data_IF_966165628390
#
_entry.id   IF_966165628390
#
_cell.length_a   1.000
_cell.length_b   1.000
_cell.length_c   1.000
_cell.angle_alpha   90.00
_cell.angle_beta   90.00
_cell.angle_gamma   90.00
#
_symmetry.space_group_name_H-M   'P 1'
#
loop_
_entity.id
_entity.type
_entity.pdbx_description
1 polymer ?
#
# COMPACT_ATOMS: atom_id res chain seq x y z
N UNK A 1 -12.59 -13.99 19.95
CA UNK A 1 -12.95 -13.91 18.40
C UNK A 1 -11.88 -13.15 17.58
N UNK A 2 -11.23 -13.54 16.96
CA UNK A 2 -10.76 -12.65 15.48
C UNK A 2 -11.64 -12.06 15.00
N UNK A 3 -11.12 -10.28 14.99
CA UNK A 3 -11.71 -9.13 14.55
C UNK A 3 -12.04 -9.09 13.42
N UNK A 4 -12.93 -9.37 12.73
CA UNK A 4 -13.08 -9.71 10.71
C UNK A 4 -12.07 -8.29 9.99
N UNK A 5 -11.59 -8.53 9.24
CA UNK A 5 -10.75 -7.82 8.62
C UNK A 5 -10.88 -7.33 7.36
N UNK A 6 -11.07 -5.61 7.04
CA UNK A 6 -12.21 -5.07 6.15
C UNK A 6 -11.46 -4.47 5.24
N UNK A 7 -11.17 -4.47 4.05
CA UNK A 7 -10.59 -3.92 3.23
C UNK A 7 -11.69 -3.29 2.34
N UNK A 8 -11.45 -2.33 2.05
CA UNK A 8 -12.34 -1.27 0.70
C UNK A 8 -11.45 -1.18 -0.94
N UNK A 9 -11.68 -1.87 -1.95
CA UNK A 9 -11.08 -1.89 -2.85
C UNK A 9 -12.10 -0.86 -4.16
N UNK A 10 -11.35 0.20 -4.46
CA UNK A 10 -11.99 1.01 -4.88
C UNK A 10 -11.41 0.66 -7.18
N UNK A 11 -12.71 0.40 -7.78
CA UNK A 11 -12.79 0.38 -9.03
C UNK A 11 -12.99 1.66 -9.60
N UNK A 12 -12.70 1.70 -10.83
CA UNK A 12 -13.14 2.07 -12.25
C UNK A 12 -13.47 1.31 -13.21
N UNK A 13 -14.11 1.63 -14.12
CA UNK A 13 -14.61 1.12 -15.20
C UNK A 13 -13.43 0.55 -16.40
N UNK A 14 -12.20 0.63 -15.81
CA UNK A 14 -10.48 0.06 -16.41
C UNK A 14 -10.95 -1.52 -16.35
N UNK A 15 -9.76 -2.04 -17.86
CA UNK A 15 -9.71 -3.72 -17.47
C UNK A 15 -8.60 -3.98 -16.36
N UNK A 16 -8.23 -2.59 -15.90
CA UNK A 16 -6.60 -2.49 -15.58
C UNK A 16 -7.03 -2.94 -13.83
N UNK A 17 -8.25 -2.16 -13.47
CA UNK A 17 -8.53 -2.00 -12.24
C UNK A 17 -9.08 -3.31 -12.01
N UNK A 18 -10.38 -3.87 -12.84
CA UNK A 18 -10.78 -5.47 -12.74
C UNK A 18 -9.42 -6.13 -12.45
N UNK A 19 -8.55 -6.66 -13.15
CA UNK A 19 -7.40 -7.22 -13.37
C UNK A 19 -6.69 -6.87 -11.55
N UNK A 20 -6.68 -6.06 -11.67
CA UNK A 20 -5.79 -5.33 -9.75
C UNK A 20 -6.76 -6.42 -8.70
N UNK A 21 -8.31 -5.58 -8.92
CA UNK A 21 -8.87 -6.56 -7.70
C UNK A 21 -8.74 -8.06 -8.11
N UNK A 22 -8.78 -8.58 -8.78
CA UNK A 22 -8.92 -9.95 -9.20
C UNK A 22 -7.39 -10.50 -8.98
N UNK A 23 -6.08 -10.24 -9.27
CA UNK A 23 -5.17 -10.29 -8.92
C UNK A 23 -4.65 -10.32 -7.30
N UNK A 24 -5.33 -9.20 -6.53
CA UNK A 24 -5.67 -9.04 -5.16
C UNK A 24 -6.23 -9.85 -4.18
N UNK A 25 -7.61 -10.33 -5.31
CA UNK A 25 -8.41 -11.51 -4.55
C UNK A 25 -7.28 -12.80 -4.77
N UNK A 26 -6.85 -13.40 -5.41
CA UNK A 26 -6.24 -14.83 -6.04
C UNK A 26 -4.92 -14.29 -4.98
N UNK A 27 -4.04 -13.53 -4.50
CA UNK A 27 -3.19 -13.33 -3.28
C UNK A 27 -3.56 -13.81 -2.06
N UNK A 28 -4.90 -12.90 -1.64
CA UNK A 28 -5.34 -12.81 -0.20
C UNK A 28 -6.67 -13.91 0.15
N UNK A 29 -7.14 -15.03 -0.92
CA UNK A 29 -8.19 -16.28 -0.58
C UNK A 29 -7.75 -17.12 0.04
N UNK A 30 -6.85 -17.06 0.96
CA UNK A 30 -6.12 -17.89 1.64
C UNK A 30 -6.46 -17.34 3.13
N UNK A 31 -6.82 -16.19 3.32
CA UNK A 31 -6.81 -15.27 4.34
C UNK A 31 -8.22 -15.16 4.65
N UNK A 32 -8.32 -16.53 5.62
CA UNK A 32 -10.08 -16.57 5.86
C UNK A 32 -10.94 -15.23 6.46
N UNK A 33 -9.84 -14.54 7.45
CA UNK A 33 -10.47 -13.39 8.26
C UNK A 33 -10.77 -12.13 7.69
N UNK A 34 -10.15 -12.53 6.23
CA UNK A 34 -10.23 -11.08 5.34
C UNK A 34 -11.28 -10.64 4.65
N UNK A 35 -12.66 -9.73 4.86
CA UNK A 35 -13.72 -9.39 4.01
C UNK A 35 -13.17 -8.14 3.29
N UNK A 36 -13.51 -8.52 1.79
CA UNK A 36 -13.41 -7.38 0.47
C UNK A 36 -14.83 -6.84 0.61
N UNK A 37 -14.75 -5.33 -0.08
CA UNK A 37 -15.74 -4.56 -0.16
C UNK A 37 -14.96 -3.76 -1.69
N UNK A 38 -16.09 -4.43 -2.44
CA UNK A 38 -15.38 -3.57 -3.91
C UNK A 38 -16.59 -2.48 -4.05
N UNK A 39 -16.00 -1.11 -4.04
CA UNK A 39 -16.50 0.40 -4.26
C UNK A 39 -16.65 0.79 -5.81
N UNK A 40 -17.14 1.35 -6.10
CA UNK A 40 -16.94 2.29 -7.23
C UNK A 40 -18.07 3.72 -6.89
N UNK A 41 -17.25 4.99 -7.14
CA UNK A 41 -18.28 6.03 -7.34
C UNK A 41 -18.87 6.49 -8.82
N UNK A 42 -19.59 6.37 -8.92
CA UNK A 42 -20.83 6.52 -10.34
C UNK A 42 -20.73 8.25 -10.54
N UNK A 43 -19.55 8.47 -10.93
CA UNK A 43 -19.59 10.07 -11.07
C UNK A 43 -20.96 10.20 -11.39
N UNK A 44 -21.66 12.27 -11.34
CA UNK A 44 -22.68 12.43 -11.72
C UNK A 44 -22.25 12.92 -13.54
N UNK A 45 -23.36 12.64 -14.46
CA UNK A 45 -23.77 12.81 -15.68
C UNK A 45 -22.84 14.47 -16.21
N UNK A 46 -22.35 14.91 -16.87
CA UNK A 46 -21.88 16.37 -17.17
C UNK A 46 -23.37 16.45 -17.82
N UNK A 47 -23.83 17.04 -17.41
CA UNK A 47 -25.32 17.45 -18.02
C UNK A 47 -25.19 18.74 -18.78
N UNK A 48 -23.78 19.27 -18.82
CA UNK A 48 -23.88 20.95 -18.98
C UNK A 48 -23.22 19.99 -20.92
N UNK A 49 -22.93 19.25 -21.33
CA UNK A 49 -22.46 18.60 -22.71
C UNK A 49 -23.97 17.81 -22.93
N UNK A 50 -24.49 17.14 -22.11
CA UNK A 50 -25.90 16.36 -22.37
C UNK A 50 -26.77 17.68 -22.67
N UNK A 51 -27.07 18.68 -22.15
CA UNK A 51 -27.26 19.75 -22.36
C UNK A 51 -27.56 20.48 -23.85
N UNK A 52 -26.29 20.19 -24.72
CA UNK A 52 -26.03 20.90 -25.95
C UNK A 52 -26.26 19.77 -26.51
N UNK A 53 -26.08 18.89 -26.69
CA UNK A 53 -27.21 17.83 -27.79
C UNK A 53 -28.47 17.65 -27.54
N UNK A 54 -29.07 17.74 -29.06
CA UNK A 54 -30.21 18.21 -29.82
C UNK A 54 -31.11 16.56 -29.32
N UNK A 55 -31.09 16.16 -27.95
CA UNK A 55 -31.93 15.42 -27.43
C UNK A 55 -33.50 15.70 -27.04
N UNK A 56 -34.63 14.71 -26.84
CA UNK A 56 -35.19 15.24 -26.81
C UNK A 56 -35.66 15.04 -24.93
N UNK A 57 -36.54 15.25 -24.47
CA UNK A 57 -36.53 14.65 -22.54
C UNK A 57 -36.38 13.25 -22.18
N UNK A 58 -37.00 12.65 -22.94
CA UNK A 58 -37.31 11.25 -23.35
C UNK A 58 -36.06 10.88 -23.70
N UNK A 59 -35.62 11.12 -24.89
CA UNK A 59 -34.25 10.26 -25.15
C UNK A 59 -33.10 10.58 -24.11
N UNK A 60 -32.91 11.86 -23.12
CA UNK A 60 -31.79 12.49 -22.28
C UNK A 60 -32.21 11.74 -21.35
N UNK A 61 -33.44 10.95 -20.84
CA UNK A 61 -33.62 10.43 -19.86
C UNK A 61 -33.36 8.74 -19.54
N UNK A 62 -33.53 8.38 -21.26
CA UNK A 62 -33.06 6.43 -21.57
C UNK A 62 -31.50 6.74 -21.18
N UNK A 63 -30.99 8.03 -22.14
CA UNK A 63 -29.64 7.73 -21.85
C UNK A 63 -29.09 7.72 -20.47
N UNK A 64 -29.48 8.67 -19.81
CA UNK A 64 -29.16 8.70 -18.02
C UNK A 64 -29.22 7.29 -17.67
N UNK A 65 -30.56 6.12 -17.60
CA UNK A 65 -30.85 5.35 -17.10
C UNK A 65 -29.69 3.64 -18.18
N UNK A 66 -29.71 4.44 -19.23
CA UNK A 66 -27.95 2.87 -19.81
C UNK A 66 -27.16 3.69 -19.04
N UNK A 67 -27.07 4.91 -18.90
CA UNK A 67 -25.84 5.20 -18.36
C UNK A 67 -25.40 4.25 -16.96
N UNK A 68 -26.66 4.21 -16.05
CA UNK A 68 -26.39 4.26 -14.82
C UNK A 68 -26.25 2.72 -14.93
N UNK A 69 -27.12 1.71 -16.22
CA UNK A 69 -26.88 0.42 -15.74
C UNK A 69 -25.57 -0.06 -16.16
N UNK A 70 -24.73 0.80 -16.90
CA UNK A 70 -23.85 0.08 -17.53
C UNK A 70 -22.40 0.09 -16.13
N UNK A 71 -22.97 1.55 -15.58
CA UNK A 71 -21.81 1.83 -14.47
C UNK A 71 -22.09 0.56 -13.71
N UNK A 72 -23.12 0.51 -13.10
CA UNK A 72 -23.69 -0.93 -11.88
C UNK A 72 -23.28 -2.07 -12.67
N UNK A 73 -23.04 -2.72 -14.02
CA UNK A 73 -22.12 -3.64 -14.40
C UNK A 73 -20.68 -3.56 -13.60
N UNK A 74 -19.98 -2.20 -13.73
CA UNK A 74 -18.32 -2.92 -13.30
C UNK A 74 -18.11 -2.99 -11.94
N UNK A 75 -18.79 -2.99 -11.40
CA UNK A 75 -19.19 -3.71 -9.94
C UNK A 75 -19.04 -4.78 -9.77
N UNK A 76 -20.36 -5.59 -10.81
CA UNK A 76 -20.46 -7.00 -10.84
C UNK A 76 -19.79 -7.60 -11.68
N UNK A 77 -19.14 -7.14 -12.70
CA UNK A 77 -17.72 -7.25 -13.52
C UNK A 77 -16.89 -7.66 -12.12
N UNK A 78 -16.28 -6.80 -11.33
CA UNK A 78 -15.27 -6.48 -10.55
C UNK A 78 -15.18 -8.09 -9.67
N UNK A 79 -16.41 -7.99 -9.57
CA UNK A 79 -16.93 -9.00 -8.40
C UNK A 79 -16.87 -10.52 -8.66
N UNK A 80 -17.30 -10.44 -9.86
CA UNK A 80 -17.30 -11.84 -10.97
C UNK A 80 -15.78 -11.88 -10.78
N UNK A 81 -14.60 -11.11 -11.49
CA UNK A 81 -13.48 -11.67 -11.36
C UNK A 81 -12.65 -11.77 -10.06
N UNK A 82 -12.89 -10.91 -8.76
CA UNK A 82 -12.11 -11.67 -7.47
C UNK A 82 -12.71 -13.02 -6.87
N UNK A 83 -14.25 -13.69 -7.84
CA UNK A 83 -14.41 -15.05 -7.22
C UNK A 83 -13.86 -15.78 -8.21
N UNK A 84 -13.64 -15.56 -9.31
CA UNK A 84 -12.74 -16.10 -10.47
C UNK A 84 -11.90 -16.70 -10.01
N UNK A 85 -10.70 -15.63 -9.38
CA UNK A 85 -9.50 -16.00 -9.24
C UNK A 85 -9.70 -16.46 -7.80
N UNK A 86 -10.41 -17.48 -7.37
CA UNK A 86 -10.78 -17.84 -6.23
C UNK A 86 -10.91 -17.38 -4.87
N UNK A 87 -11.44 -16.43 -4.67
CA UNK A 87 -11.85 -16.06 -3.32
C UNK A 87 -12.77 -16.12 -3.40
N UNK A 88 -13.26 -16.02 -1.57
CA UNK A 88 -14.79 -16.77 -1.75
C UNK A 88 -15.82 -16.03 -1.75
N UNK A 89 -16.88 -16.47 -2.37
CA UNK A 89 -18.40 -15.22 -2.48
C UNK A 89 -19.04 -14.39 -1.35
N UNK A 90 -18.60 -15.30 -0.14
CA UNK A 90 -19.75 -15.00 0.71
C UNK A 90 -19.01 -14.05 1.67
N UNK A 91 -17.30 -13.83 1.20
CA UNK A 91 -16.39 -12.59 1.88
C UNK A 91 -16.23 -11.21 1.24
N UNK A 92 -17.32 -11.52 -0.28
CA UNK A 92 -16.95 -10.12 -1.15
C UNK A 92 -18.39 -9.13 -1.44
N UNK A 93 -18.36 -8.46 -0.43
CA UNK A 93 -19.71 -7.29 -0.69
C UNK A 93 -19.33 -6.23 -1.90
N UNK A 94 -19.89 -5.58 -1.64
CA UNK A 94 -20.01 -4.75 -2.96
C UNK A 94 -21.00 -3.16 -2.54
N UNK A 95 -20.40 -2.06 -3.20
CA UNK A 95 -20.71 -0.55 -2.54
C UNK A 95 -20.47 0.21 -3.67
N UNK A 96 -21.71 1.13 -3.99
CA UNK A 96 -21.39 2.12 -5.11
C UNK A 96 -21.95 3.11 -4.78
N UNK A 97 -21.34 4.34 -4.73
CA UNK A 97 -22.42 5.64 -4.64
C UNK A 97 -22.80 6.36 -5.59
N UNK A 98 -24.30 6.89 -5.63
CA UNK A 98 -24.54 7.47 -6.89
C UNK A 98 -23.97 8.67 -6.83
N UNK A 99 -24.02 9.61 -7.72
CA UNK A 99 -23.67 10.94 -8.35
C UNK A 99 -22.43 11.36 -7.48
N UNK A 100 -21.19 10.44 -7.30
CA UNK A 100 -19.99 10.72 -7.02
C UNK A 100 -19.19 11.85 -6.94
N UNK A 101 -19.28 12.84 -6.63
CA UNK A 101 -18.27 14.23 -6.94
C UNK A 101 -17.01 13.69 -6.64
N UNK A 102 -16.34 13.07 -5.75
CA UNK A 102 -15.29 12.73 -5.32
C UNK A 102 -14.90 11.44 -4.80
N UNK A 103 -14.25 10.32 -5.41
CA UNK A 103 -14.08 9.11 -5.56
C UNK A 103 -13.30 8.68 -4.23
N UNK A 104 -12.29 9.48 -4.27
CA UNK A 104 -11.53 9.20 -3.06
C UNK A 104 -11.43 10.08 -1.33
N UNK A 105 -12.41 11.21 -1.59
CA UNK A 105 -13.49 11.50 -0.45
C UNK A 105 -14.38 10.47 0.42
N UNK A 106 -14.95 10.20 -1.16
CA UNK A 106 -16.10 9.09 -0.54
C UNK A 106 -15.22 7.59 -0.02
N UNK A 107 -14.03 7.41 -0.54
CA UNK A 107 -13.90 5.97 -0.04
C UNK A 107 -13.06 6.62 1.26
N UNK A 108 -12.42 7.05 1.66
CA UNK A 108 -12.23 7.86 2.76
C UNK A 108 -13.25 8.01 3.64
N UNK A 109 -14.69 8.32 3.54
CA UNK A 109 -15.28 8.59 4.24
C UNK A 109 -16.24 7.38 4.76
N UNK A 110 -15.92 6.32 3.83
CA UNK A 110 -16.77 4.97 4.11
C UNK A 110 -15.97 4.04 4.81
N UNK A 111 -15.10 4.31 4.52
CA UNK A 111 -13.64 3.07 5.43
C UNK A 111 -13.76 4.16 6.97
N UNK A 112 -13.85 5.07 6.66
CA UNK A 112 -14.25 5.56 8.77
C UNK A 112 -15.28 5.30 8.91
N UNK A 113 -16.45 5.27 8.14
CA UNK A 113 -17.73 5.31 8.86
C UNK A 113 -18.01 3.66 9.28
N UNK A 114 -17.65 2.56 8.38
CA UNK A 114 -17.81 1.34 8.42
C UNK A 114 -16.36 0.29 8.60
N UNK A 115 -15.74 1.34 9.32
CA UNK A 115 -14.74 0.39 10.19
C UNK A 115 -13.30 -0.08 9.36
N UNK A 116 -13.52 0.09 7.94
CA UNK A 116 -12.34 -0.88 6.94
C UNK A 116 -11.18 -0.32 7.89
N UNK A 117 -10.34 -1.38 7.41
CA UNK A 117 -8.91 -0.96 8.04
C UNK A 117 -7.97 -0.50 6.98
N UNK A 118 -8.16 -0.46 5.15
CA UNK A 118 -7.21 -1.07 4.78
C UNK A 118 -8.01 -0.15 3.21
N UNK A 119 -7.31 0.79 2.63
CA UNK A 119 -8.00 1.13 1.55
C UNK A 119 -7.26 0.66 0.15
N UNK A 120 -7.63 -0.12 -0.35
CA UNK A 120 -6.63 -1.06 -1.63
C UNK A 120 -7.23 -0.15 -3.15
N UNK A 121 -6.32 0.14 -4.14
CA UNK A 121 -6.59 0.07 -5.57
C UNK A 121 -6.15 -0.24 -6.71
N UNK A 122 -6.08 -0.09 -8.04
CA UNK A 122 -5.40 -0.51 -8.45
C UNK A 122 -4.36 0.36 -8.73
N UNK A 123 -3.14 0.66 -9.30
CA UNK A 123 -1.80 1.16 -9.26
C UNK A 123 -2.27 2.84 -10.45
N UNK A 124 -2.81 2.13 -11.48
CA UNK A 124 -2.58 2.74 -13.03
C UNK A 124 -4.32 3.14 -12.50
N UNK A 125 -5.26 4.34 -13.32
CA UNK A 125 -6.09 4.35 -14.00
C UNK A 125 -6.58 4.03 -15.30
N UNK A 126 -7.77 4.20 -15.96
CA UNK A 126 -8.01 4.40 -17.03
C UNK A 126 -7.70 5.55 -18.34
N UNK A 127 -7.06 6.36 -17.58
CA UNK A 127 -6.46 7.05 -18.52
C UNK A 127 -4.62 7.46 -18.79
N UNK A 128 -4.00 6.30 -18.09
CA UNK A 128 -2.73 6.51 -17.97
C UNK A 128 -2.10 5.66 -19.10
N UNK A 129 -2.17 6.19 -20.93
CA UNK A 129 -1.37 6.32 -21.92
C UNK A 129 0.18 5.61 -21.33
N UNK A 130 0.80 6.33 -20.53
CA UNK A 130 1.89 5.83 -20.47
C UNK A 130 2.21 5.20 -19.19
N UNK A 131 2.53 3.97 -19.32
CA UNK A 131 2.19 3.39 -17.54
C UNK A 131 3.51 3.29 -17.09
N UNK A 132 3.97 4.54 -16.77
CA UNK A 132 5.22 4.95 -15.67
C UNK A 132 4.65 6.27 -14.87
N UNK A 133 3.21 6.68 -14.68
CA UNK A 133 2.92 7.60 -14.13
C UNK A 133 1.57 6.98 -13.21
N UNK A 134 1.77 7.47 -12.00
CA UNK A 134 0.90 6.71 -11.23
C UNK A 134 -0.52 7.31 -11.23
N UNK A 135 -1.55 6.69 -11.46
CA UNK A 135 -2.88 7.18 -11.56
C UNK A 135 -3.58 8.68 -10.91
N UNK A 136 -3.96 9.45 -11.19
CA UNK A 136 -4.38 10.67 -10.45
C UNK A 136 -4.87 10.27 -9.27
N UNK A 137 -5.64 9.08 -9.09
CA UNK A 137 -6.86 9.12 -8.12
C UNK A 137 -5.98 8.25 -7.17
N UNK A 138 -4.73 7.33 -7.34
CA UNK A 138 -4.28 6.52 -6.68
C UNK A 138 -3.26 7.78 -5.61
N UNK A 139 -2.92 8.60 -6.52
CA UNK A 139 -1.68 9.49 -5.44
C UNK A 139 -2.58 10.91 -4.75
N UNK A 140 -3.76 11.25 -5.13
CA UNK A 140 -4.91 12.19 -4.37
C UNK A 140 -4.90 11.00 -3.10
N UNK A 141 -5.30 9.93 -3.20
CA UNK A 141 -5.57 8.76 -1.66
C UNK A 141 -4.45 8.86 -1.29
N UNK A 142 -3.10 8.36 -1.26
CA UNK A 142 -2.12 8.26 -0.84
C UNK A 142 -1.44 9.39 0.07
N UNK A 143 -1.76 10.76 -0.88
CA UNK A 143 -1.61 12.01 0.05
C UNK A 143 -2.37 12.47 1.31
N UNK A 144 -3.70 12.10 1.25
CA UNK A 144 -4.77 12.63 2.04
C UNK A 144 -5.19 11.46 2.93
N UNK A 145 -4.92 10.63 2.59
CA UNK A 145 -5.49 9.27 3.79
C UNK A 145 -4.15 8.97 4.71
N UNK A 146 -4.45 9.46 5.65
CA UNK A 146 -3.41 9.53 7.13
C UNK A 146 -3.99 8.74 7.71
N UNK A 147 -4.84 8.22 8.25
CA UNK A 147 -5.05 7.60 9.13
C UNK A 147 -5.07 5.42 8.30
N UNK A 148 -5.45 5.67 7.42
CA UNK A 148 -5.53 4.05 6.58
C UNK A 148 -4.18 3.40 5.85
N UNK A 149 -3.54 2.27 6.08
CA UNK A 149 -2.84 1.54 5.63
C UNK A 149 -3.72 2.14 3.86
N UNK A 150 -2.73 1.89 2.68
CA UNK A 150 -3.35 2.02 1.66
C UNK A 150 -2.37 0.98 0.89
N UNK A 151 -3.44 0.15 -0.06
CA UNK A 151 -2.32 -0.39 -0.86
C UNK A 151 -3.05 -0.35 -2.42
N UNK A 152 -1.41 -0.39 -2.84
CA UNK A 152 -1.68 -0.26 -4.57
C UNK A 152 -1.24 -1.56 -4.91
N UNK A 153 -2.35 -1.70 -6.45
CA UNK A 153 -2.49 -3.09 -6.99
C UNK A 153 -1.57 -3.37 -8.49
N UNK A 154 -0.53 -3.62 -9.27
CA UNK A 154 -0.38 -3.64 -10.34
C UNK A 154 -0.28 -5.49 -10.65
N UNK A 155 -1.54 -5.21 -11.49
CA UNK A 155 -1.53 -6.88 -12.24
C UNK A 155 -0.50 -7.94 -12.59
N UNK A 156 0.30 -7.12 -13.09
CA UNK A 156 1.42 -7.57 -14.22
C UNK A 156 2.47 -8.55 -13.65
N UNK A 157 2.20 -8.17 -12.08
CA UNK A 157 3.43 -8.90 -11.55
C UNK A 157 2.83 -9.83 -11.05
N UNK A 158 3.16 -10.98 -10.78
CA UNK A 158 2.90 -12.39 -10.42
C UNK A 158 3.43 -13.29 -9.13
N UNK A 159 4.51 -12.55 -8.64
CA UNK A 159 5.35 -13.18 -7.46
C UNK A 159 4.27 -12.79 -6.13
N UNK A 160 4.28 -13.81 -5.16
CA UNK A 160 3.74 -13.66 -3.87
C UNK A 160 5.29 -13.74 -2.63
N UNK A 161 6.25 -13.72 -3.11
CA UNK A 161 7.31 -13.24 -2.22
C UNK A 161 7.16 -11.78 -1.33
N UNK A 162 7.42 -11.87 -0.56
CA UNK A 162 7.02 -10.61 0.50
C UNK A 162 8.46 -9.68 1.01
N UNK A 163 8.64 -8.75 0.41
CA UNK A 163 9.92 -7.54 0.94
C UNK A 163 9.63 -6.76 1.92
N UNK A 164 9.86 -7.01 3.29
CA UNK A 164 9.19 -5.87 4.40
C UNK A 164 10.34 -4.92 4.62
N UNK A 165 10.04 -3.37 5.05
CA UNK A 165 11.07 -2.85 5.18
C UNK A 165 11.02 -2.14 6.22
N UNK A 166 12.32 -2.42 6.89
CA UNK A 166 12.94 -2.57 8.42
C UNK A 166 13.33 -0.37 8.72
N UNK A 167 13.26 0.23 9.04
CA UNK A 167 13.75 1.60 9.81
C UNK A 167 13.71 1.07 10.72
N UNK A 168 14.96 1.84 11.78
CA UNK A 168 15.20 1.86 13.28
C UNK A 168 14.12 2.53 14.28
N UNK A 169 12.45 2.74 13.88
CA UNK A 169 11.45 3.16 14.35
C UNK A 169 10.59 2.90 14.15
N UNK A 170 9.56 3.33 15.30
CA UNK A 170 7.89 2.61 16.06
C UNK A 170 7.20 2.36 14.66
N UNK A 171 7.20 2.96 13.15
CA UNK A 171 6.70 2.66 11.77
C UNK A 171 7.31 1.24 11.38
N UNK A 172 8.28 1.03 12.13
CA UNK A 172 8.80 -0.61 11.64
C UNK A 172 7.49 -1.33 12.07
N UNK A 173 7.43 -1.33 13.79
CA UNK A 173 6.74 -2.39 14.26
C UNK A 173 5.07 -2.33 13.67
N UNK A 174 4.72 -1.43 13.04
CA UNK A 174 3.00 -1.24 12.55
C UNK A 174 3.25 -1.72 11.05
N UNK A 175 4.42 -1.84 10.48
CA UNK A 175 4.48 -2.53 8.87
C UNK A 175 4.85 -4.12 9.62
N UNK A 176 5.23 -4.51 10.45
CA UNK A 176 5.86 -6.12 10.99
C UNK A 176 4.49 -6.15 11.16
N UNK A 177 3.70 -5.92 12.11
CA UNK A 177 2.39 -6.41 12.67
C UNK A 177 1.47 -6.08 11.30
N UNK A 178 1.56 -5.53 10.51
CA UNK A 178 0.76 -5.35 8.87
C UNK A 178 0.92 -6.75 8.07
N UNK A 179 2.28 -7.00 7.82
CA UNK A 179 2.74 -8.35 7.45
C UNK A 179 2.06 -9.13 8.27
N UNK A 180 2.19 -9.42 9.52
CA UNK A 180 1.74 -10.74 9.85
C UNK A 180 0.27 -10.60 9.67
N UNK A 181 -0.45 -9.97 9.89
CA UNK A 181 -1.43 -9.85 9.90
C UNK A 181 -2.76 -10.32 8.96
N UNK A 182 -2.02 -9.57 7.45
CA UNK A 182 -2.56 -9.74 6.33
C UNK A 182 -1.66 -10.97 5.47
N UNK A 183 -0.74 -11.05 5.58
CA UNK A 183 0.02 -11.88 4.65
C UNK A 183 0.69 -13.34 4.82
N UNK A 184 0.88 -13.58 6.54
CA UNK A 184 0.52 -14.64 7.01
C UNK A 184 0.47 -16.13 6.70
N UNK A 185 -0.70 -15.76 5.78
CA UNK A 185 -1.66 -17.06 5.08
C UNK A 185 -0.35 -17.62 3.63
N UNK A 186 0.34 -16.78 3.39
CA UNK A 186 1.26 -17.20 2.46
C UNK A 186 2.24 -17.84 2.79
N UNK A 187 1.64 -19.52 3.13
CA UNK A 187 2.99 -19.64 3.78
C UNK A 187 4.16 -20.49 2.73
N UNK A 188 4.04 -20.70 1.72
CA UNK A 188 4.73 -20.85 0.45
C UNK A 188 5.75 -19.44 0.22
N UNK A 189 5.41 -18.77 0.07
CA UNK A 189 6.47 -17.19 0.09
C UNK A 189 7.62 -17.10 1.05
N UNK A 190 8.67 -16.44 0.50
CA UNK A 190 9.67 -16.05 0.51
C UNK A 190 9.17 -14.62 1.83
N UNK A 191 9.43 -14.32 2.80
CA UNK A 191 9.02 -12.84 3.78
C UNK A 191 11.01 -12.69 3.81
N UNK A 192 11.74 -11.53 3.37
CA UNK A 192 12.57 -10.97 4.21
C UNK A 192 12.28 -9.70 4.66
N UNK A 193 12.96 -9.51 5.81
CA UNK A 193 12.93 -8.16 6.53
C UNK A 193 14.21 -7.56 6.00
N UNK A 194 14.26 -6.47 5.35
CA UNK A 194 15.33 -6.00 5.12
C UNK A 194 15.29 -4.36 5.55
N UNK A 195 16.41 -4.70 5.96
CA UNK A 195 17.22 -2.76 6.51
C UNK A 195 18.31 -2.24 5.62
N UNK A 196 18.29 -1.31 5.32
CA UNK A 196 19.07 -0.28 4.70
C UNK A 196 19.79 0.22 5.77
N UNK A 197 21.44 0.44 6.24
CA UNK A 197 21.86 0.91 6.89
C UNK A 197 22.84 2.48 6.66
N UNK A 198 22.33 3.62 7.22
CA UNK A 198 22.46 5.08 6.61
C UNK A 198 23.79 4.49 7.33
N UNK A 199 25.05 5.64 6.34
CA UNK A 199 26.01 6.07 6.82
C UNK A 199 26.04 6.87 8.30
N UNK A 200 24.96 7.81 8.23
CA UNK A 200 24.79 8.78 9.13
C UNK A 200 23.23 8.30 9.84
N UNK A 201 23.32 7.71 10.93
CA UNK A 201 21.57 8.09 10.97
C UNK A 201 20.63 8.72 11.07
N UNK A 202 18.98 8.48 11.00
CA UNK A 202 18.06 9.73 10.67
C UNK A 202 18.38 10.79 11.84
N UNK A 203 18.38 9.75 13.16
CA UNK A 203 17.79 10.59 14.40
C UNK A 203 19.51 11.68 14.35
N UNK A 204 20.49 11.81 13.91
CA UNK A 204 21.65 12.22 14.24
C UNK A 204 21.28 13.98 12.87
N UNK A 205 20.44 13.73 12.27
CA UNK A 205 20.23 15.17 11.20
C UNK A 205 19.18 16.02 12.08
N UNK A 206 19.49 16.25 13.56
CA UNK A 206 18.85 17.14 13.97
C UNK A 206 19.61 18.58 14.43
N UNK A 207 19.35 19.78 14.43
CA UNK A 207 20.00 20.54 14.89
C UNK A 207 20.74 20.78 16.56
N UNK A 208 19.85 19.80 17.31
CA UNK A 208 20.25 19.40 18.68
C UNK A 208 20.88 18.60 18.66
N UNK A 209 21.38 17.38 17.95
CA UNK A 209 22.93 16.44 17.95
C UNK A 209 23.93 17.38 17.28
N UNK A 210 23.85 18.09 16.29
CA UNK A 210 25.02 19.00 15.65
C UNK A 210 25.19 20.18 16.77
N UNK A 211 24.85 20.48 17.66
CA UNK A 211 24.64 21.83 18.67
C UNK A 211 25.67 20.73 19.86
N UNK A 212 25.36 19.30 20.23
CA UNK A 212 25.85 18.54 21.05
C UNK A 212 27.03 18.10 20.51
N UNK A 213 27.27 17.96 19.00
CA UNK A 213 28.67 17.42 18.88
C UNK A 213 29.57 18.14 18.38
N UNK A 214 29.79 19.47 18.63
CA UNK A 214 30.27 20.97 18.27
C UNK A 214 30.93 20.90 19.13
N UNK A 215 30.76 20.57 20.48
CA UNK A 215 32.37 20.81 21.43
C UNK A 215 32.94 19.53 21.52
N UNK A 216 33.13 18.60 20.98
CA UNK A 216 33.67 17.06 20.78
C UNK A 216 34.67 17.17 19.98
N UNK A 217 35.64 16.57 20.17
CA UNK A 217 37.01 16.21 19.84
C UNK A 217 36.40 15.07 18.38
N UNK A 218 37.48 15.35 17.42
CA UNK A 218 37.16 14.55 15.85
C UNK A 218 36.70 13.06 16.54
N UNK A 219 37.90 12.64 17.46
CA UNK A 219 37.78 10.88 17.90
C UNK A 219 35.99 10.94 18.50
N UNK A 220 35.94 11.52 19.50
CA UNK A 220 34.50 11.32 20.25
C UNK A 220 33.56 11.68 19.22
N UNK A 221 33.18 12.18 18.56
CA UNK A 221 32.42 12.80 17.62
C UNK A 221 32.20 11.24 16.68
N UNK A 222 33.60 10.47 15.93
CA UNK A 222 33.70 9.34 15.40
C UNK A 222 33.15 8.37 16.49
N UNK A 223 33.31 8.18 17.38
CA UNK A 223 33.21 6.97 18.26
C UNK A 223 31.83 7.20 18.84
N UNK A 224 31.24 8.46 18.89
CA UNK A 224 29.80 8.96 18.76
C UNK A 224 28.57 8.25 17.57
N UNK A 225 29.14 8.74 16.57
CA UNK A 225 28.48 8.09 15.43
C UNK A 225 28.79 6.38 15.11
N UNK A 226 30.10 6.08 15.66
CA UNK A 226 29.61 4.58 15.48
C UNK A 226 28.69 3.86 15.95
N UNK A 227 28.90 4.31 17.74
CA UNK A 227 27.58 4.00 18.66
C UNK A 227 26.21 4.09 18.31
N UNK A 228 26.08 5.57 18.13
CA UNK A 228 24.51 5.62 17.33
C UNK A 228 24.16 4.79 16.08
N UNK A 229 25.19 4.46 14.99
CA UNK A 229 24.90 3.47 13.91
C UNK A 229 24.47 2.45 14.56
N UNK A 230 25.12 1.41 15.65
CA UNK A 230 25.17 0.42 16.05
C UNK A 230 24.07 0.29 16.72
N UNK A 231 23.65 1.25 17.48
CA UNK A 231 22.19 1.44 18.31
C UNK A 231 21.11 1.29 17.62
N UNK A 232 21.00 2.38 16.38
CA UNK A 232 19.70 2.24 15.02
C UNK A 232 19.75 0.75 14.58
N UNK A 233 20.78 0.34 13.93
CA UNK A 233 20.90 -0.88 13.30
C UNK A 233 20.44 -1.98 14.17
N UNK A 234 20.56 -2.19 15.46
CA UNK A 234 20.45 -3.06 16.51
C UNK A 234 18.76 -2.98 17.05
N UNK A 235 17.77 -2.00 16.91
CA UNK A 235 16.91 -1.67 17.21
C UNK A 235 15.91 -1.83 15.94
N UNK A 236 16.64 -2.26 14.63
CA UNK A 236 16.25 -2.15 13.25
C UNK A 236 15.93 -3.97 13.37
N UNK A 237 17.28 -4.70 13.86
CA UNK A 237 17.41 -6.35 13.98
C UNK A 237 16.63 -6.62 15.06
N UNK A 238 16.16 -5.85 16.04
CA UNK A 238 14.94 -6.44 17.33
C UNK A 238 13.78 -6.59 16.49
N UNK A 239 13.32 -5.57 15.92
CA UNK A 239 12.21 -5.32 15.00
C UNK A 239 12.16 -6.82 13.89
N UNK A 240 13.02 -6.82 13.54
CA UNK A 240 12.79 -7.66 12.76
C UNK A 240 12.91 -9.18 12.81
N UNK A 241 13.50 -9.91 14.24
CA UNK A 241 13.66 -11.08 14.30
C UNK A 241 11.92 -11.19 15.37
N UNK A 242 11.60 -9.75 15.79
CA UNK A 242 10.16 -9.99 16.45
C UNK A 242 9.35 -10.36 15.21
N UNK A 243 9.51 -9.41 14.05
CA UNK A 243 8.62 -10.15 13.02
C UNK A 243 8.97 -11.34 12.42
N UNK A 244 10.17 -11.93 12.59
CA UNK A 244 10.33 -13.73 12.11
C UNK A 244 9.97 -14.34 13.15
N UNK A 245 9.92 -14.45 14.31
CA UNK A 245 9.37 -15.17 15.37
C UNK A 245 7.85 -15.08 15.41
N UNK A 246 6.88 -14.19 15.18
CA UNK A 246 5.75 -14.11 14.73
C UNK A 246 4.81 -14.71 13.66
N UNK A 247 6.00 -14.65 12.85
CA UNK A 247 5.32 -15.16 11.00
C UNK A 247 5.58 -16.82 11.35
N UNK A 248 6.47 -17.06 12.44
CA UNK A 248 6.55 -18.56 12.71
C UNK A 248 5.58 -18.65 13.50
N UNK A 249 5.08 -18.34 14.61
CA UNK A 249 4.07 -18.73 15.41
C UNK A 249 2.68 -18.88 14.51
N UNK A 250 2.57 -17.75 13.44
CA UNK A 250 1.54 -17.81 12.12
C UNK A 250 1.58 -18.69 11.48
N UNK A 251 3.17 -19.84 11.35
CA UNK A 251 3.06 -21.12 10.84
C UNK A 251 3.62 -20.48 9.67
N UNK A 252 3.64 -19.85 9.34
CA UNK A 252 5.12 -19.60 7.99
C UNK A 252 6.61 -20.74 8.14
N UNK A 253 6.91 -21.20 7.45
CA UNK A 253 7.94 -22.21 7.49
C UNK A 253 9.18 -21.21 7.79
N UNK A 254 10.44 -21.51 8.85
CA UNK A 254 11.41 -20.67 9.48
C UNK A 254 12.24 -20.67 8.01
N UNK A 255 12.28 -21.66 7.05
CA UNK A 255 13.11 -21.34 5.83
C UNK A 255 12.56 -20.38 5.21
N UNK A 256 11.30 -20.44 5.09
CA UNK A 256 11.05 -19.16 4.47
C UNK A 256 11.21 -17.80 4.49
N UNK A 257 11.79 -17.60 6.24
CA UNK A 257 11.63 -16.18 6.76
C UNK A 257 13.63 -15.76 6.58
N UNK A 258 13.67 -14.72 6.12
CA UNK A 258 15.25 -14.19 6.55
C UNK A 258 15.05 -12.45 6.86
N UNK A 259 16.23 -12.23 7.48
CA UNK A 259 16.47 -10.81 8.21
C UNK A 259 17.50 -10.35 7.23
N UNK A 260 17.73 -9.40 6.70
CA UNK A 260 18.29 -9.05 5.64
C UNK A 260 19.27 -7.85 5.99
N UNK A 261 20.54 -7.10 6.08
CA UNK A 261 21.37 -5.67 6.62
C UNK A 261 21.86 -5.91 5.63
N UNK A 262 22.21 -4.52 5.07
CA UNK A 262 22.78 -4.02 4.02
C UNK A 262 23.43 -2.69 4.22
N UNK A 263 24.39 -2.48 4.21
CA UNK A 263 24.85 -0.98 4.20
C UNK A 263 24.42 -0.15 3.05
N UNK A 264 24.06 1.10 3.12
CA UNK A 264 23.59 1.82 1.91
C UNK A 264 24.58 1.90 0.97
N UNK A 265 24.11 2.02 -0.05
CA UNK A 265 25.25 1.63 -1.51
C UNK A 265 24.85 3.39 -2.11
N UNK A 266 23.66 3.38 -3.09
CA UNK A 266 23.40 4.51 -3.72
C UNK A 266 21.93 5.34 -3.00
N UNK A 267 21.47 4.88 -1.66
CA UNK A 267 20.73 5.75 -0.64
C UNK A 267 19.47 4.52 -0.97
N UNK A 268 18.90 5.04 0.39
CA UNK A 268 18.19 3.74 0.95
C UNK A 268 16.72 3.51 -0.23
N UNK A 269 16.25 4.13 -0.76
CA UNK A 269 15.32 4.26 -1.49
C UNK A 269 15.58 3.33 -2.72
N UNK A 270 16.77 3.67 -3.28
CA UNK A 270 17.22 2.76 -4.51
C UNK A 270 17.50 1.74 -3.92
N UNK A 271 18.44 1.43 -3.17
CA UNK A 271 18.47 -0.03 -2.54
C UNK A 271 17.18 -0.89 -2.30
N UNK A 272 16.66 0.07 -1.88
CA UNK A 272 15.17 -1.29 -1.26
C UNK A 272 14.56 -1.54 -2.91
N UNK A 273 14.53 -0.63 -3.98
CA UNK A 273 13.91 -1.10 -5.09
C UNK A 273 15.26 -1.81 -6.09
N UNK A 274 16.35 -2.26 -5.50
CA UNK A 274 17.07 -2.83 -6.50
C UNK A 274 17.02 -4.46 -5.80
N UNK A 275 16.39 -4.06 -4.52
CA UNK A 275 16.54 -5.63 -3.87
C UNK A 275 15.28 -5.92 -4.13
N UNK A 276 13.99 -5.23 -3.98
CA UNK A 276 12.78 -5.74 -4.52
C UNK A 276 12.65 -6.04 -6.01
N UNK A 277 13.69 -5.99 -7.04
CA UNK A 277 13.70 -6.22 -8.75
C UNK A 277 14.95 -7.19 -8.47
N UNK A 278 15.85 -7.88 -8.01
CA UNK A 278 17.30 -8.81 -7.90
C UNK A 278 16.38 -9.59 -7.41
N UNK A 279 15.55 -9.33 -5.96
CA UNK A 279 14.97 -10.52 -5.47
C UNK A 279 13.62 -10.99 -6.01
N UNK A 280 12.63 -10.72 -6.96
CA UNK A 280 11.92 -10.84 -7.81
C UNK A 280 10.74 -10.82 -6.50
N UNK A 281 10.42 -9.94 -5.68
CA UNK A 281 9.46 -10.01 -4.42
C UNK A 281 8.07 -9.15 -5.33
N UNK A 282 6.65 -9.50 -5.02
CA UNK A 282 5.67 -9.47 -5.46
C UNK A 282 4.74 -8.75 -4.38
N UNK A 283 5.36 -8.63 -3.20
CA UNK A 283 4.51 -7.51 -2.04
C UNK A 283 5.63 -6.87 -1.32
N UNK A 284 5.69 -5.58 -1.61
CA UNK A 284 6.47 -4.63 -0.68
C UNK A 284 5.52 -4.07 0.44
N UNK A 285 6.20 -3.86 1.37
CA UNK A 285 5.05 -3.47 2.55
C UNK A 285 6.60 -2.27 3.34
N UNK A 286 5.66 -1.00 3.24
CA UNK A 286 6.38 0.09 4.12
C UNK A 286 6.16 0.76 4.63
N UNK A 287 6.66 1.59 5.45
CA UNK A 287 6.03 2.77 6.14
C UNK A 287 5.84 4.15 5.52
N UNK A 288 4.77 4.76 5.69
CA UNK A 288 4.51 5.90 4.91
C UNK A 288 5.50 6.88 5.38
N UNK A 289 6.19 7.25 6.73
CA UNK A 289 6.61 8.08 7.44
C UNK A 289 8.36 7.42 7.92
N UNK A 290 8.84 8.05 7.86
CA UNK A 290 10.49 7.48 8.45
C UNK A 290 10.51 8.37 9.64
N UNK A 291 12.16 8.10 10.46
CA UNK A 291 11.94 8.82 11.59
C UNK A 291 11.69 10.43 12.14
N UNK A 292 11.58 11.27 10.76
CA UNK A 292 11.62 12.44 10.80
C UNK A 292 10.65 13.15 10.18
N UNK A 293 9.58 12.62 9.89
CA UNK A 293 8.61 13.07 8.95
C UNK A 293 7.47 14.12 10.14
N UNK A 294 8.48 15.30 10.47
CA UNK A 294 7.28 16.25 11.30
C UNK A 294 6.55 17.13 11.17
N UNK A 295 6.26 16.50 9.74
CA UNK A 295 4.85 17.26 8.98
C UNK A 295 3.75 16.27 9.57
N UNK A 296 2.47 16.67 10.17
CA UNK A 296 1.27 15.82 9.75
C UNK A 296 0.58 15.10 9.13
N UNK A 297 1.29 15.76 8.01
CA UNK A 297 0.33 15.48 6.69
C UNK A 297 1.51 15.42 5.51
N UNK A 298 1.17 14.39 4.87
CA UNK A 298 2.32 14.16 3.75
C UNK A 298 2.98 12.69 3.72
N UNK A 299 3.13 12.23 2.32
CA UNK A 299 4.23 10.75 2.43
C UNK A 299 5.49 11.42 2.33
N UNK A 300 6.21 10.58 3.31
CA UNK A 300 7.91 10.81 3.55
C UNK A 300 8.85 10.84 2.37
N UNK A 301 9.73 11.21 2.16
CA UNK A 301 10.62 11.41 1.13
C UNK A 301 11.20 10.09 0.63
N UNK A 302 11.10 8.86 1.24
CA UNK A 302 12.06 7.57 0.74
C UNK A 302 10.57 7.00 0.36
N UNK A 303 9.44 6.74 0.91
CA UNK A 303 8.18 6.53 1.05
C UNK A 303 7.54 7.04 -0.76
N UNK A 304 7.96 8.33 -0.90
CA UNK A 304 7.12 9.32 -1.88
C UNK A 304 8.07 8.00 -3.29
N UNK A 305 9.55 8.07 -2.79
CA UNK A 305 10.11 7.30 -4.06
C UNK A 305 9.95 5.97 -4.64
N UNK A 306 9.47 4.85 -3.44
CA UNK A 306 8.82 3.88 -3.15
C UNK A 306 7.78 3.68 -3.82
N UNK A 307 6.88 4.40 -3.47
CA UNK A 307 5.45 4.03 -4.10
C UNK A 307 5.74 4.51 -5.41
N UNK A 308 6.15 5.69 -5.90
CA UNK A 308 6.30 5.96 -7.33
C UNK A 308 6.98 4.93 -8.22
N UNK A 309 8.45 4.33 -7.96
CA UNK A 309 8.93 3.65 -8.75
C UNK A 309 9.09 2.05 -8.39
N UNK A 310 8.13 1.56 -7.85
CA UNK A 310 8.23 -0.13 -6.96
C UNK A 310 7.50 -0.61 -7.82
N UNK A 311 8.10 -1.76 -8.42
CA UNK A 311 7.28 -2.82 -9.64
C UNK A 311 7.05 -4.00 -8.41
N UNK A 312 5.86 -4.18 -7.90
CA UNK A 312 5.39 -4.93 -7.37
C UNK A 312 3.84 -5.63 -7.65
N UNK A 313 3.34 -6.52 -7.47
CA UNK A 313 2.20 -6.84 -7.17
C UNK A 313 1.00 -5.98 -6.71
N UNK A 314 1.65 -5.89 -5.40
CA UNK A 314 0.81 -5.15 -4.43
C UNK A 314 2.52 -4.40 -3.44
N UNK A 315 1.89 -3.26 -3.57
CA UNK A 315 2.68 -2.18 -2.49
C UNK A 315 1.58 -1.25 -1.42
N UNK A 316 2.02 -1.63 -0.53
CA UNK A 316 1.17 -1.57 1.25
C UNK A 316 2.50 -0.39 1.77
N UNK A 317 1.34 0.54 1.55
CA UNK A 317 1.92 1.93 2.62
C UNK A 317 1.10 1.38 3.94
N UNK A 318 1.79 1.58 4.87
CA UNK A 318 1.46 1.11 6.52
C UNK A 318 1.66 2.80 7.12
N UNK A 319 0.67 3.09 7.57
CA UNK A 319 0.84 4.37 8.75
C UNK A 319 0.97 4.43 10.39
#
# INVERSE_FOLDING_TARGET
MSTQQKVLFGVDNSQFARDAVAAAGGLLKNNENLKMTIFHGIPEPDLYYLSKAPLSAEALEKHLQLWSKEEQKVIRRAKEAVIDAGFDPDRVDTFYEEKCKDPVISMINLANKEDFEIIALARWGAGTLAQKIMGNITYRLISIAYNLPVWMIDPRISSQDVLVTIVGADISRRVMEHTVKYFAHLKKSRFIFFHVIPPIPPQLHTSSYWDYVRDLSEEERQEDMVRQRKDYSERARSIAEEGKERLIDAGVPEQNIAVKFQAQKEGIARDILTELEEGNYGVLVLGRKGFKDISQFGLGSKANKLVHAAHALMTCLVN
#
